data_IF_992149845382
#
_entry.id   IF_992149845382
#
_cell.length_a   1.000
_cell.length_b   1.000
_cell.length_c   1.000
_cell.angle_alpha   90.00
_cell.angle_beta   90.00
_cell.angle_gamma   90.00
#
_symmetry.space_group_name_H-M   'P 1'
#
loop_
_entity.id
_entity.type
_entity.pdbx_description
1 polymer ?
#
# COMPACT_ATOMS: atom_id res chain seq x y z
N UNK A 1 -9.45 -46.81 -17.79
CA UNK A 1 -11.20 -46.96 -18.26
C UNK A 1 -10.65 -48.68 -18.62
N UNK A 2 -12.03 -49.39 -18.59
CA UNK A 2 -11.99 -50.60 -18.52
C UNK A 2 -13.33 -51.46 -19.43
N UNK A 3 -13.27 -52.36 -20.22
CA UNK A 3 -14.15 -53.32 -21.12
C UNK A 3 -14.24 -54.28 -20.84
N UNK A 4 -15.29 -54.51 -20.18
CA UNK A 4 -15.88 -56.39 -20.16
C UNK A 4 -16.45 -56.76 -21.80
N UNK A 5 -15.99 -57.84 -21.48
CA UNK A 5 -17.09 -58.72 -22.93
C UNK A 5 -18.05 -58.80 -22.76
N UNK A 6 -18.62 -58.94 -23.73
CA UNK A 6 -20.29 -60.05 -23.53
C UNK A 6 -20.15 -61.33 -22.98
N UNK A 7 -20.86 -61.30 -22.03
CA UNK A 7 -20.92 -63.23 -21.35
C UNK A 7 -22.55 -62.89 -21.08
N UNK A 8 -22.95 -64.26 -21.34
CA UNK A 8 -24.21 -65.18 -21.37
C UNK A 8 -24.16 -65.68 -19.54
N UNK A 9 -23.10 -65.85 -18.80
CA UNK A 9 -23.14 -66.04 -17.41
C UNK A 9 -22.11 -65.19 -17.17
N UNK A 10 -22.20 -65.35 -15.38
CA UNK A 10 -21.51 -64.79 -14.56
C UNK A 10 -19.90 -64.42 -14.47
N UNK A 11 -19.60 -63.65 -15.36
CA UNK A 11 -17.56 -63.69 -15.47
C UNK A 11 -16.70 -62.89 -14.09
N UNK A 12 -16.05 -63.07 -13.45
CA UNK A 12 -15.57 -61.80 -12.58
C UNK A 12 -14.14 -61.42 -13.62
N UNK A 13 -13.77 -60.56 -13.12
CA UNK A 13 -12.59 -59.53 -13.41
C UNK A 13 -12.10 -59.16 -12.65
N UNK A 14 -10.99 -58.52 -12.72
CA UNK A 14 -9.77 -58.27 -11.79
C UNK A 14 -9.40 -56.97 -12.60
N UNK A 15 -9.36 -56.09 -12.16
CA UNK A 15 -8.66 -54.34 -12.29
C UNK A 15 -8.03 -53.80 -11.46
N UNK A 16 -6.81 -53.28 -11.91
CA UNK A 16 -5.88 -52.39 -10.62
C UNK A 16 -6.16 -50.85 -11.28
N UNK A 17 -6.03 -49.82 -10.10
CA UNK A 17 -6.04 -48.76 -10.36
C UNK A 17 -5.03 -48.20 -9.57
N UNK A 18 -4.07 -47.25 -10.44
CA UNK A 18 -2.64 -46.82 -9.63
C UNK A 18 -3.46 -45.45 -9.32
N UNK A 19 -3.35 -45.21 -7.95
CA UNK A 19 -3.21 -44.06 -7.11
C UNK A 19 -2.45 -42.98 -6.91
N UNK A 20 -2.32 -41.97 -8.24
CA UNK A 20 -0.70 -41.05 -7.89
C UNK A 20 -0.98 -40.48 -6.19
N UNK A 21 -0.27 -40.42 -5.53
CA UNK A 21 -0.09 -39.81 -4.30
C UNK A 21 0.68 -38.53 -4.79
N UNK A 22 0.18 -37.09 -4.65
CA UNK A 22 0.90 -35.77 -5.06
C UNK A 22 1.03 -35.14 -3.98
N UNK A 23 1.30 -34.17 -3.86
CA UNK A 23 1.72 -32.82 -2.90
C UNK A 23 0.43 -32.69 -2.26
N UNK A 24 -0.86 -32.54 -2.87
CA UNK A 24 -2.18 -32.56 -2.50
C UNK A 24 -2.74 -33.01 -1.59
N UNK A 25 -1.98 -34.16 -1.01
CA UNK A 25 -2.51 -34.97 0.06
C UNK A 25 -1.58 -34.92 1.46
N UNK A 26 -1.77 -34.58 2.56
CA UNK A 26 -0.64 -34.60 3.68
C UNK A 26 -0.31 -35.82 4.27
N UNK A 27 1.35 -35.53 4.81
CA UNK A 27 1.38 -36.56 5.71
C UNK A 27 0.91 -36.99 6.97
N UNK A 28 -0.03 -38.22 7.19
CA UNK A 28 -0.70 -38.68 8.12
C UNK A 28 -1.53 -40.38 7.91
N UNK A 29 -2.07 -40.61 9.04
CA UNK A 29 -3.03 -41.52 8.78
C UNK A 29 -4.05 -41.45 9.07
N UNK A 30 -5.05 -42.75 8.29
CA UNK A 30 -6.82 -42.31 8.77
C UNK A 30 -7.01 -41.80 7.50
N UNK A 31 -6.62 -42.46 6.12
CA UNK A 31 -7.27 -41.99 5.26
C UNK A 31 -7.86 -43.15 4.36
N UNK A 32 -9.43 -42.57 4.42
CA UNK A 32 -10.57 -44.20 4.02
C UNK A 32 -10.06 -43.99 2.33
N UNK A 33 -10.74 -45.50 2.14
CA UNK A 33 -10.44 -45.77 0.95
C UNK A 33 -11.52 -46.99 -0.18
N UNK A 34 -11.87 -45.87 -0.90
CA UNK A 34 -13.64 -46.70 -1.80
C UNK A 34 -12.95 -46.36 -3.17
N UNK A 35 -13.60 -47.57 -3.92
CA UNK A 35 -13.58 -47.61 -4.95
C UNK A 35 -15.65 -47.12 -5.91
N UNK A 36 -15.29 -46.96 -6.76
CA UNK A 36 -16.92 -46.65 -7.21
C UNK A 36 -16.40 -46.79 -9.10
N UNK A 37 -17.68 -47.47 -9.41
CA UNK A 37 -17.48 -47.77 -10.63
C UNK A 37 -18.92 -47.05 -11.75
N UNK A 38 -18.36 -45.96 -12.18
CA UNK A 38 -19.32 -45.02 -12.64
C UNK A 38 -19.61 -45.51 -14.41
N UNK A 39 -20.89 -45.05 -14.66
CA UNK A 39 -21.32 -44.58 -15.98
C UNK A 39 -21.46 -46.36 -16.52
N UNK A 40 -22.01 -46.84 -15.86
CA UNK A 40 -23.11 -48.71 -15.81
C UNK A 40 -24.42 -48.12 -15.96
N UNK A 41 -24.96 -49.14 -16.88
CA UNK A 41 -26.39 -49.02 -16.85
C UNK A 41 -27.12 -49.43 -15.58
N UNK A 42 -28.47 -48.69 -14.57
CA UNK A 42 -28.53 -48.80 -13.39
C UNK A 42 -27.52 -47.98 -12.34
N UNK A 43 -26.93 -47.03 -12.65
CA UNK A 43 -26.32 -46.32 -11.05
C UNK A 43 -24.91 -46.99 -10.99
N UNK A 44 -24.37 -45.86 -10.57
CA UNK A 44 -22.87 -46.08 -9.73
C UNK A 44 -22.81 -47.08 -8.49
N UNK A 45 -21.89 -48.23 -8.90
CA UNK A 45 -21.77 -49.02 -7.82
C UNK A 45 -20.70 -48.71 -6.87
N UNK A 46 -20.66 -48.93 -5.72
CA UNK A 46 -19.81 -48.37 -4.70
C UNK A 46 -19.11 -49.88 -3.78
N UNK A 47 -17.96 -49.71 -3.60
CA UNK A 47 -17.49 -50.69 -2.72
C UNK A 47 -17.46 -50.60 -1.20
N UNK A 48 -17.31 -50.97 -0.11
CA UNK A 48 -17.23 -50.75 1.26
C UNK A 48 -16.12 -49.67 1.20
N UNK A 49 -16.52 -48.95 2.41
CA UNK A 49 -15.59 -47.66 2.84
C UNK A 49 -14.59 -48.55 3.52
N UNK A 50 -13.25 -48.88 3.30
CA UNK A 50 -12.15 -49.05 3.66
C UNK A 50 -11.92 -47.45 4.79
N UNK A 51 -12.19 -48.15 6.51
CA UNK A 51 -11.58 -47.09 6.73
C UNK A 51 -10.52 -46.42 7.74
N UNK A 52 -9.75 -45.69 7.23
CA UNK A 52 -8.16 -45.63 8.06
C UNK A 52 -7.37 -46.49 7.20
N UNK A 53 -7.24 -47.10 6.28
CA UNK A 53 -6.17 -48.47 5.64
C UNK A 53 -4.97 -47.57 4.98
N UNK A 54 -5.06 -46.36 4.53
CA UNK A 54 -3.87 -45.56 4.72
C UNK A 54 -3.14 -44.83 5.20
N UNK A 55 -2.02 -44.71 4.76
CA UNK A 55 -0.93 -43.90 5.95
C UNK A 55 0.18 -43.16 4.90
N UNK A 56 0.33 -41.97 4.97
CA UNK A 56 0.74 -41.34 3.94
C UNK A 56 2.04 -40.48 5.05
N UNK A 57 3.15 -41.09 4.59
CA UNK A 57 4.46 -41.18 5.77
C UNK A 57 4.94 -39.73 4.68
N UNK A 58 5.87 -38.70 5.91
CA UNK A 58 6.33 -37.45 5.13
C UNK A 58 6.03 -36.72 6.22
N UNK A 59 7.00 -35.30 6.00
CA UNK A 59 6.85 -34.24 7.59
C UNK A 59 5.70 -34.16 7.62
N UNK A 60 5.05 -34.28 9.12
CA UNK A 60 3.71 -34.35 9.39
C UNK A 60 3.37 -32.84 10.03
N UNK A 61 4.52 -31.89 9.88
CA UNK A 61 4.71 -30.24 10.29
C UNK A 61 5.06 -29.71 9.83
N UNK A 62 4.76 -28.07 9.15
CA UNK A 62 5.67 -27.51 8.53
C UNK A 62 6.59 -26.60 9.34
N UNK A 63 7.95 -26.37 8.78
CA UNK A 63 8.93 -25.52 9.59
C UNK A 63 9.37 -24.26 8.69
N UNK A 64 9.47 -23.50 9.90
CA UNK A 64 9.79 -21.89 9.17
C UNK A 64 11.39 -21.58 9.79
N UNK A 65 12.40 -20.74 8.94
CA UNK A 65 13.52 -20.47 9.35
C UNK A 65 13.59 -18.93 8.68
N UNK A 66 14.30 -18.44 9.24
CA UNK A 66 15.46 -17.14 7.99
C UNK A 66 14.55 -16.20 7.71
N UNK A 67 12.97 -16.26 8.28
CA UNK A 67 12.43 -14.73 8.47
C UNK A 67 13.15 -13.40 7.94
N UNK A 68 13.25 -12.58 7.23
CA UNK A 68 14.27 -11.30 7.00
C UNK A 68 13.19 -10.06 5.61
N UNK A 69 13.77 -8.99 6.30
CA UNK A 69 13.16 -8.34 5.48
C UNK A 69 13.98 -7.72 4.53
N UNK A 70 13.70 -7.00 3.59
CA UNK A 70 14.40 -6.11 2.72
C UNK A 70 13.33 -5.13 2.38
N UNK A 71 13.40 -3.72 1.85
CA UNK A 71 12.63 -2.94 1.19
C UNK A 71 13.52 -1.98 0.36
N UNK A 72 12.54 -1.25 -0.78
CA UNK A 72 12.59 -0.06 -1.31
C UNK A 72 11.76 0.98 -1.85
N UNK A 73 12.20 1.81 -1.82
CA UNK A 73 13.20 2.67 -1.74
C UNK A 73 14.18 2.20 -0.85
N UNK A 74 15.67 2.58 -0.57
CA UNK A 74 16.46 2.66 0.40
C UNK A 74 18.15 3.22 -0.06
N UNK A 75 17.81 4.35 0.40
CA UNK A 75 16.85 5.10 1.96
C UNK A 75 15.68 5.15 1.85
N UNK A 76 14.77 4.68 2.37
CA UNK A 76 13.43 4.98 2.49
C UNK A 76 13.13 6.86 2.54
N UNK A 77 13.14 7.34 1.81
CA UNK A 77 12.81 8.85 1.45
C UNK A 77 11.52 9.06 1.15
N UNK A 78 10.36 9.34 1.59
CA UNK A 78 8.97 9.08 0.57
C UNK A 78 7.98 10.35 1.13
N UNK A 79 7.26 10.77 0.54
CA UNK A 79 6.03 11.66 0.42
C UNK A 79 5.27 10.91 0.23
N UNK A 80 3.49 11.70 0.75
CA UNK A 80 2.27 11.31 0.50
C UNK A 80 1.75 10.84 -1.09
N UNK A 81 1.46 9.19 -1.04
CA UNK A 81 0.89 8.88 -2.17
C UNK A 81 2.29 8.16 -2.51
N UNK A 82 3.29 7.85 -1.98
CA UNK A 82 4.44 6.91 -2.64
C UNK A 82 3.81 5.80 -1.57
N UNK A 83 5.03 4.84 -2.74
CA UNK A 83 4.82 3.17 -1.65
C UNK A 83 6.00 2.70 -0.89
N UNK A 84 6.23 2.10 -0.11
CA UNK A 84 7.05 1.38 0.09
C UNK A 84 7.35 -0.11 -0.30
N UNK A 85 8.03 -0.71 -1.11
CA UNK A 85 7.60 -2.33 -0.89
C UNK A 85 8.40 -2.93 -0.35
N UNK A 86 8.22 -4.16 0.49
CA UNK A 86 8.70 -4.65 1.54
C UNK A 86 8.87 -5.99 1.09
N UNK A 87 10.24 -6.53 0.80
CA UNK A 87 10.30 -8.12 0.47
C UNK A 87 10.74 -8.94 1.76
N UNK A 88 9.90 -10.27 1.12
CA UNK A 88 10.08 -10.77 3.02
C UNK A 88 10.86 -12.11 2.60
N UNK A 89 11.34 -12.39 2.64
CA UNK A 89 12.12 -13.70 2.90
C UNK A 89 12.09 -14.69 3.48
N UNK A 90 11.79 -15.97 3.68
CA UNK A 90 11.91 -16.80 4.47
C UNK A 90 12.15 -18.53 3.82
N UNK A 91 12.48 -19.38 5.07
CA UNK A 91 12.62 -20.58 4.44
C UNK A 91 11.45 -21.80 4.62
N UNK A 92 11.10 -22.47 4.07
CA UNK A 92 10.12 -23.66 4.41
C UNK A 92 10.63 -25.20 4.09
N UNK A 93 10.27 -25.71 4.88
CA UNK A 93 9.73 -27.26 4.64
C UNK A 93 8.87 -28.23 5.33
N UNK A 94 7.72 -28.88 4.39
CA UNK A 94 7.43 -29.65 5.23
C UNK A 94 5.99 -30.20 4.18
N UNK A 95 4.89 -30.12 5.16
CA UNK A 95 3.12 -30.77 4.12
C UNK A 95 2.86 -29.06 3.74
N UNK A 96 2.18 -29.28 2.32
CA UNK A 96 1.65 -27.97 1.65
C UNK A 96 0.61 -27.02 3.26
N UNK A 97 0.94 -26.14 3.27
CA UNK A 97 0.40 -24.81 3.61
C UNK A 97 -0.75 -23.39 3.44
N UNK A 98 -1.68 -23.54 3.47
CA UNK A 98 -2.64 -22.65 2.92
C UNK A 98 -2.82 -21.39 3.97
N UNK A 99 -2.57 -21.36 5.08
CA UNK A 99 -3.00 -20.43 6.02
C UNK A 99 -2.16 -18.94 6.32
N UNK A 100 -0.91 -18.99 5.69
CA UNK A 100 0.30 -18.15 6.94
C UNK A 100 -0.16 -16.52 6.11
N UNK A 101 -0.17 -15.54 6.88
CA UNK A 101 -0.45 -14.09 6.51
C UNK A 101 1.08 -12.96 7.41
N UNK A 102 1.73 -12.02 5.94
CA UNK A 102 2.21 -11.31 6.40
C UNK A 102 1.94 -9.71 6.99
N UNK A 103 2.28 -9.21 8.21
CA UNK A 103 1.61 -8.42 8.53
C UNK A 103 3.17 -7.26 8.81
N UNK A 104 2.51 -6.03 7.51
CA UNK A 104 4.34 -5.58 7.48
C UNK A 104 3.73 -4.03 8.26
N UNK A 105 4.54 -3.09 8.42
CA UNK A 105 3.85 -2.45 9.58
C UNK A 105 5.14 -0.81 9.43
N UNK A 106 5.03 -0.01 9.48
CA UNK A 106 5.67 1.43 9.39
C UNK A 106 5.29 2.10 11.09
N UNK A 107 5.82 2.42 11.86
CA UNK A 107 5.59 2.87 13.05
C UNK A 107 7.17 3.49 14.33
N UNK A 108 6.94 3.32 15.33
CA UNK A 108 7.89 3.36 16.25
C UNK A 108 7.67 2.56 17.17
N UNK A 109 9.18 2.36 17.22
CA UNK A 109 9.79 0.96 18.07
C UNK A 109 10.47 1.80 19.56
N UNK A 110 9.58 1.29 20.87
CA UNK A 110 9.84 2.10 22.46
C UNK A 110 10.71 0.59 22.81
N UNK A 111 11.86 1.35 23.36
CA UNK A 111 13.01 -0.04 24.46
C UNK A 111 12.75 1.08 25.48
N UNK A 112 12.11 0.67 26.29
CA UNK A 112 12.01 1.07 27.85
C UNK A 112 12.71 -0.11 28.93
N UNK A 113 13.40 0.46 29.72
CA UNK A 113 14.42 -0.73 30.63
C UNK A 113 13.61 -1.44 31.25
N UNK A 114 12.32 -1.32 31.36
CA UNK A 114 11.44 -1.93 32.57
C UNK A 114 10.16 -2.29 31.93
N UNK A 115 9.72 -2.30 30.53
CA UNK A 115 8.35 -2.59 29.95
C UNK A 115 8.88 -3.33 28.86
N UNK A 116 8.76 -4.51 28.36
CA UNK A 116 8.76 -5.41 27.08
C UNK A 116 9.10 -4.17 26.25
N UNK A 117 9.73 -4.76 24.98
CA UNK A 117 9.86 -3.90 23.85
C UNK A 117 8.15 -4.24 23.20
N UNK A 118 7.89 -2.65 22.66
CA UNK A 118 6.29 -2.39 21.62
C UNK A 118 6.82 -2.09 20.58
N UNK A 119 5.79 -2.31 19.80
CA UNK A 119 6.13 -1.10 18.38
C UNK A 119 4.54 -0.54 18.40
N UNK A 120 4.83 1.02 17.96
CA UNK A 120 3.47 1.39 17.78
C UNK A 120 3.30 1.47 16.29
N UNK A 121 2.10 0.96 15.77
CA UNK A 121 2.02 1.03 14.34
C UNK A 121 1.05 1.77 14.03
N UNK A 122 1.56 2.66 12.89
CA UNK A 122 0.96 4.12 12.54
C UNK A 122 0.37 3.90 11.37
N UNK A 123 1.11 2.94 10.25
CA UNK A 123 0.39 2.47 8.91
C UNK A 123 0.87 1.30 8.87
N UNK A 124 -0.05 0.25 8.36
CA UNK A 124 0.50 -1.17 8.08
C UNK A 124 -0.52 -1.75 6.86
N UNK A 125 0.11 -2.76 6.80
CA UNK A 125 -0.53 -3.58 5.61
C UNK A 125 -0.41 -5.02 5.94
N UNK A 126 -1.17 -5.84 5.28
CA UNK A 126 -1.57 -7.58 5.63
C UNK A 126 -1.36 -8.03 4.43
N UNK A 127 -0.99 -9.49 3.84
CA UNK A 127 -0.91 -9.78 2.70
C UNK A 127 -1.02 -11.63 3.41
N UNK A 128 -1.94 -12.31 2.65
CA UNK A 128 -2.25 -13.37 2.80
C UNK A 128 -1.63 -13.85 1.52
N UNK A 129 -1.11 -14.97 2.49
CA UNK A 129 -0.10 -16.09 1.44
C UNK A 129 -0.49 -17.25 0.66
N UNK A 130 -0.24 -17.18 -1.09
CA UNK A 130 -0.72 -18.08 -1.27
C UNK A 130 -0.22 -19.02 -0.84
N UNK A 131 -0.94 -20.24 -1.03
CA UNK A 131 -0.27 -21.76 -0.88
C UNK A 131 1.10 -22.32 -1.08
N UNK A 132 1.71 -22.91 -0.52
CA UNK A 132 3.08 -23.33 -0.30
C UNK A 132 3.89 -24.39 0.04
N UNK A 133 4.68 -24.86 -0.81
CA UNK A 133 5.08 -27.04 -0.66
C UNK A 133 3.87 -27.57 -1.38
N UNK A 134 3.94 -28.76 -0.70
CA UNK A 134 5.35 -29.35 0.62
C UNK A 134 6.20 -29.58 -0.14
N UNK A 135 7.44 -29.17 0.27
CA UNK A 135 9.11 -29.34 0.76
C UNK A 135 9.46 -30.48 1.36
N UNK A 136 10.31 -31.17 0.95
CA UNK A 136 11.07 -32.30 2.14
C UNK A 136 12.33 -31.57 2.21
N UNK A 137 12.50 -30.80 1.10
CA UNK A 137 13.94 -30.09 1.41
C UNK A 137 13.82 -28.10 1.91
N UNK A 138 14.49 -27.19 2.27
CA UNK A 138 14.43 -26.53 2.73
C UNK A 138 14.34 -25.33 1.23
N UNK A 139 12.98 -25.17 1.14
CA UNK A 139 12.73 -23.94 -0.14
C UNK A 139 12.70 -22.56 0.10
N UNK A 140 13.40 -21.37 -0.25
CA UNK A 140 13.30 -19.97 0.06
C UNK A 140 12.17 -19.59 -0.82
N UNK A 141 11.29 -18.32 -0.20
CA UNK A 141 10.21 -17.96 -0.73
C UNK A 141 10.59 -16.43 -0.35
N UNK A 142 9.67 -15.56 -1.52
CA UNK A 142 10.30 -14.25 -1.45
C UNK A 142 8.67 -13.84 -1.50
N UNK A 143 8.53 -12.86 -0.52
CA UNK A 143 6.68 -11.83 -0.66
C UNK A 143 7.05 -10.47 -0.79
N UNK A 144 6.74 -9.71 -1.76
CA UNK A 144 6.13 -8.56 -1.90
C UNK A 144 5.30 -8.26 -1.10
N UNK A 145 5.18 -7.35 0.07
CA UNK A 145 4.48 -6.17 0.74
C UNK A 145 4.62 -4.78 0.02
N UNK A 146 2.91 -4.38 0.01
CA UNK A 146 3.31 -2.74 -0.23
C UNK A 146 2.77 -1.75 0.79
N UNK A 147 3.03 -0.44 1.50
CA UNK A 147 2.53 0.16 1.92
C UNK A 147 2.16 1.51 1.43
N UNK A 148 1.36 2.16 1.02
CA UNK A 148 1.08 3.62 0.95
C UNK A 148 1.02 4.29 1.90
N UNK A 149 2.24 5.47 2.01
CA UNK A 149 2.06 6.04 2.75
C UNK A 149 0.70 7.69 2.51
N UNK A 150 0.55 7.49 3.35
CA UNK A 150 -0.95 8.48 3.59
C UNK A 150 -0.92 9.24 5.23
N UNK A 151 -1.78 10.47 4.30
CA UNK A 151 -2.13 11.70 5.79
C UNK A 151 -2.03 10.75 7.05
N UNK A 152 -1.90 9.78 7.51
CA UNK A 152 -2.20 9.11 8.80
C UNK A 152 -0.78 9.11 9.26
N UNK A 153 0.13 9.09 8.85
CA UNK A 153 1.34 9.15 9.24
C UNK A 153 1.74 10.70 9.16
N UNK A 154 2.34 11.70 10.08
CA UNK A 154 3.16 12.55 9.79
C UNK A 154 4.67 12.71 9.20
N UNK A 155 4.65 14.08 8.60
CA UNK A 155 6.06 13.76 8.16
C UNK A 155 7.21 13.63 9.43
N UNK A 156 8.18 13.55 9.25
CA UNK A 156 9.30 13.16 10.23
C UNK A 156 10.34 12.06 9.99
N UNK A 157 11.76 11.93 10.41
CA UNK A 157 12.20 11.21 10.38
C UNK A 157 12.29 10.01 11.31
N UNK A 158 13.30 8.68 11.13
CA UNK A 158 13.40 7.81 12.04
C UNK A 158 12.40 6.71 12.29
N UNK A 159 11.42 6.76 11.32
CA UNK A 159 10.56 5.96 11.13
C UNK A 159 10.87 4.17 11.49
N UNK A 160 10.45 3.25 12.30
CA UNK A 160 10.86 2.04 12.31
C UNK A 160 9.86 1.04 11.33
N UNK A 161 10.75 -0.07 10.69
CA UNK A 161 9.91 -0.89 10.01
C UNK A 161 9.62 -2.27 10.97
N UNK A 162 8.53 -2.85 10.93
CA UNK A 162 8.42 -4.10 11.79
C UNK A 162 7.46 -4.69 10.40
N UNK A 163 7.84 -5.78 10.45
CA UNK A 163 7.01 -7.26 10.33
C UNK A 163 7.12 -8.45 10.98
N UNK A 164 6.03 -8.71 10.90
CA UNK A 164 5.89 -10.50 11.10
C UNK A 164 5.31 -11.72 10.25
N UNK A 165 5.23 -12.96 10.26
CA UNK A 165 5.01 -13.97 9.82
C UNK A 165 4.31 -14.87 10.97
N UNK A 166 3.08 -14.70 10.64
CA UNK A 166 1.66 -15.34 11.65
C UNK A 166 1.22 -16.43 10.90
N UNK A 167 0.52 -17.45 11.41
CA UNK A 167 -0.69 -18.28 11.32
C UNK A 167 0.14 -19.18 10.59
N UNK A 168 1.38 -19.73 11.32
CA UNK A 168 2.32 -20.57 11.08
C UNK A 168 2.46 -21.65 11.88
N UNK A 169 2.72 -22.68 11.91
CA UNK A 169 3.13 -23.75 12.72
C UNK A 169 4.09 -23.31 13.51
N UNK A 170 4.16 -23.65 15.36
CA UNK A 170 5.30 -22.91 15.96
C UNK A 170 4.60 -21.29 16.19
N UNK A 171 6.07 -20.67 16.92
CA UNK A 171 6.09 -19.71 16.95
C UNK A 171 6.22 -18.27 15.71
N UNK A 172 5.43 -17.03 15.90
CA UNK A 172 5.44 -16.45 14.78
C UNK A 172 7.02 -16.23 14.86
N UNK A 173 6.96 -15.73 13.30
CA UNK A 173 8.31 -14.56 12.85
C UNK A 173 8.64 -13.09 12.73
N UNK A 174 9.14 -13.09 12.92
CA UNK A 174 9.49 -11.12 12.90
C UNK A 174 11.26 -10.91 12.86
N UNK A 175 10.99 -9.93 12.00
CA UNK A 175 12.10 -9.16 11.63
C UNK A 175 11.99 -7.37 11.88
N UNK A 176 12.72 -6.51 12.34
CA UNK A 176 12.56 -5.10 12.61
C UNK A 176 13.77 -4.14 12.01
N UNK A 177 13.55 -3.34 11.71
CA UNK A 177 14.59 -2.25 10.73
C UNK A 177 14.50 -1.02 11.58
N UNK A 178 15.32 -0.03 12.30
CA UNK A 178 15.16 0.65 13.27
C UNK A 178 15.54 2.21 12.52
N UNK A 179 15.14 3.04 12.90
CA UNK A 179 15.46 4.34 12.10
C UNK A 179 15.34 4.16 10.26
N UNK A 180 14.85 3.70 9.84
CA UNK A 180 15.31 3.67 8.21
C UNK A 180 13.91 4.42 7.14
N UNK A 181 13.10 5.01 7.97
CA UNK A 181 11.98 5.92 6.95
C UNK A 181 12.25 7.10 7.47
N UNK A 182 11.96 8.00 6.29
CA UNK A 182 11.95 9.29 6.43
C UNK A 182 10.73 9.85 5.65
N UNK A 183 9.58 10.30 6.57
CA UNK A 183 8.53 10.61 5.37
C UNK A 183 8.61 12.20 5.55
N UNK A 184 8.12 12.76 4.39
CA UNK A 184 8.59 14.20 3.84
C UNK A 184 7.27 14.88 3.71
N UNK A 185 7.58 16.23 4.39
CA UNK A 185 6.23 17.13 4.57
C UNK A 185 6.29 17.28 2.86
N UNK A 186 5.04 17.12 2.35
CA UNK A 186 4.66 17.69 1.21
C UNK A 186 4.27 19.04 1.10
N UNK A 187 5.34 19.69 -0.21
CA UNK A 187 5.11 21.28 -0.08
C UNK A 187 3.89 21.72 0.32
N UNK A 188 3.42 22.51 0.60
CA UNK A 188 2.03 22.92 1.31
C UNK A 188 1.76 23.56 -0.44
N UNK A 189 0.13 22.83 -0.55
CA UNK A 189 -0.16 23.18 -2.39
C UNK A 189 -0.88 24.41 -2.51
N UNK A 190 0.79 25.05 -3.41
CA UNK A 190 1.20 26.59 -3.46
C UNK A 190 1.44 27.69 -2.79
N UNK A 191 2.49 28.20 -3.15
CA UNK A 191 3.30 29.36 -2.43
C UNK A 191 3.50 30.37 -2.81
N UNK A 192 2.98 31.61 -2.91
CA UNK A 192 2.77 32.66 -3.10
C UNK A 192 4.92 32.61 -3.47
N UNK A 193 4.94 33.11 -4.42
CA UNK A 193 6.32 33.66 -5.12
C UNK A 193 6.67 35.22 -5.05
N UNK A 194 5.34 35.98 -5.22
CA UNK A 194 6.18 37.13 -5.72
C UNK A 194 4.67 38.02 -5.68
N UNK A 195 4.73 39.20 -5.14
CA UNK A 195 3.21 40.39 -4.83
C UNK A 195 3.65 41.47 -5.77
N UNK A 196 3.25 42.23 -6.70
CA UNK A 196 3.47 43.65 -7.21
C UNK A 196 2.37 44.29 -7.74
N UNK A 197 2.80 45.33 -7.18
CA UNK A 197 2.28 46.70 -8.29
C UNK A 197 2.28 47.15 -9.25
N UNK A 198 1.20 47.57 -10.22
CA UNK A 198 1.81 48.01 -11.68
C UNK A 198 0.89 49.55 -11.38
N UNK A 199 1.21 50.52 -11.89
CA UNK A 199 0.83 52.14 -12.37
C UNK A 199 -0.13 51.87 -13.62
N UNK A 200 -1.32 52.22 -13.91
CA UNK A 200 -1.69 51.89 -15.24
C UNK A 200 -2.01 53.54 -15.69
N UNK A 201 -1.94 54.03 -16.94
CA UNK A 201 -1.30 53.00 -18.10
C UNK A 201 0.11 52.97 -18.10
N UNK A 202 1.07 53.21 -17.44
CA UNK A 202 2.02 53.50 -17.53
C UNK A 202 3.26 51.70 -17.88
N UNK A 203 2.43 51.09 -16.97
CA UNK A 203 3.02 49.67 -16.73
C UNK A 203 4.14 49.22 -16.02
N UNK A 204 4.70 50.25 -15.00
CA UNK A 204 5.65 50.35 -14.13
C UNK A 204 5.32 49.41 -12.98
N UNK A 205 6.18 48.68 -13.11
CA UNK A 205 6.38 47.68 -11.60
C UNK A 205 6.78 48.92 -10.82
N UNK A 206 6.14 48.88 -9.74
CA UNK A 206 6.52 49.68 -8.21
C UNK A 206 6.79 49.22 -7.39
N UNK A 207 8.17 49.00 -6.28
CA UNK A 207 8.31 48.22 -5.29
C UNK A 207 7.64 47.95 -3.89
N UNK A 208 7.58 47.17 -2.97
CA UNK A 208 6.45 46.99 -2.10
C UNK A 208 7.83 46.94 -0.47
N UNK A 209 7.05 47.90 0.12
CA UNK A 209 5.98 49.09 0.27
C UNK A 209 6.58 49.81 -0.47
N UNK A 210 5.14 50.72 -1.36
CA UNK A 210 5.42 52.31 -2.17
C UNK A 210 4.10 53.41 -1.71
N UNK A 211 5.06 54.62 -1.30
CA UNK A 211 4.04 55.73 -1.65
C UNK A 211 3.02 55.73 -2.84
N UNK A 212 1.69 55.54 -2.89
CA UNK A 212 1.14 56.21 -4.14
C UNK A 212 0.45 57.48 -3.94
N UNK A 213 -0.03 58.60 -4.57
CA UNK A 213 -0.18 59.76 -4.64
C UNK A 213 -1.93 59.51 -5.23
N UNK A 214 -2.82 60.00 -4.25
CA UNK A 214 -4.14 59.80 -4.50
C UNK A 214 -4.85 60.87 -5.84
N UNK A 215 -4.14 60.48 -6.90
CA UNK A 215 -4.32 61.39 -8.24
C UNK A 215 -5.34 60.86 -9.18
N UNK A 216 -6.34 60.30 -9.18
CA UNK A 216 -7.37 59.73 -10.06
C UNK A 216 -6.57 58.42 -10.59
N UNK A 217 -5.47 57.60 -10.54
CA UNK A 217 -4.98 56.68 -11.17
C UNK A 217 -5.31 56.04 -10.49
N UNK A 218 -5.35 54.31 -11.89
CA UNK A 218 -5.89 53.31 -11.49
C UNK A 218 -4.52 52.51 -11.13
N UNK A 219 -4.46 51.75 -10.43
CA UNK A 219 -3.53 50.50 -9.98
C UNK A 219 -3.73 49.30 -10.32
N UNK A 220 -2.78 48.63 -11.45
CA UNK A 220 -3.23 46.84 -10.78
C UNK A 220 -2.70 46.06 -9.48
N UNK A 221 -3.07 45.38 -9.30
CA UNK A 221 -2.25 44.66 -8.09
C UNK A 221 -2.86 42.89 -8.87
N UNK A 222 -1.52 42.33 -8.63
CA UNK A 222 -1.42 40.79 -8.54
C UNK A 222 -0.48 40.02 -7.94
N UNK A 223 -0.32 38.75 -8.36
CA UNK A 223 0.30 37.96 -7.12
C UNK A 223 0.62 36.91 -8.05
N UNK A 224 1.98 36.49 -8.29
CA UNK A 224 2.54 35.00 -8.80
C UNK A 224 2.42 34.37 -7.53
N UNK A 225 1.91 32.84 -8.46
CA UNK A 225 2.04 31.70 -7.24
C UNK A 225 1.99 30.69 -8.16
N UNK A 226 2.88 29.17 -7.84
CA UNK A 226 3.38 28.16 -7.83
C UNK A 226 2.63 27.23 -7.33
N UNK A 227 2.13 25.94 -7.89
CA UNK A 227 1.63 24.59 -7.83
C UNK A 227 3.04 23.87 -7.33
N UNK A 228 3.47 23.46 -6.13
CA UNK A 228 4.57 22.36 -6.13
C UNK A 228 3.91 21.04 -5.83
N UNK A 229 2.76 20.83 -5.80
CA UNK A 229 2.33 19.29 -5.48
C UNK A 229 2.39 18.54 -6.74
N UNK A 230 2.41 17.09 -6.94
CA UNK A 230 2.31 16.63 -7.91
C UNK A 230 0.83 16.03 -8.28
N UNK A 231 -0.18 16.95 -7.80
CA UNK A 231 -1.24 16.87 -8.79
C UNK A 231 -2.21 18.36 -9.02
N UNK A 232 -3.02 18.61 -9.82
CA UNK A 232 -3.65 19.89 -9.63
C UNK A 232 -4.10 20.18 -9.21
N UNK A 233 -4.19 21.10 -8.57
CA UNK A 233 -4.90 21.77 -7.01
C UNK A 233 -5.81 23.30 -8.01
N UNK A 234 -6.82 23.29 -7.47
CA UNK A 234 -7.61 24.72 -7.95
C UNK A 234 -7.32 25.85 -6.42
N UNK A 235 -6.39 26.72 -7.29
CA UNK A 235 -5.90 28.00 -5.80
C UNK A 235 -6.55 29.26 -6.83
N UNK A 236 -7.19 30.31 -5.63
CA UNK A 236 -7.48 30.94 -5.64
C UNK A 236 -6.86 32.14 -4.90
N UNK A 237 -6.61 33.34 -5.45
CA UNK A 237 -6.14 34.53 -4.88
C UNK A 237 -6.74 35.87 -4.80
N UNK A 238 -6.77 36.19 -3.26
CA UNK A 238 -8.00 37.21 -2.65
C UNK A 238 -7.08 38.50 -2.87
N UNK A 239 -7.41 39.58 -3.42
CA UNK A 239 -6.89 40.86 -3.27
C UNK A 239 -7.91 41.38 -2.34
N UNK A 240 -7.44 42.39 -1.22
CA UNK A 240 -8.28 43.47 -0.16
C UNK A 240 -7.26 44.86 -0.20
N UNK A 241 -8.16 45.88 -0.48
CA UNK A 241 -7.39 46.86 -0.61
C UNK A 241 -8.61 47.55 0.59
N UNK A 242 -6.99 48.40 1.78
CA UNK A 242 -7.93 48.68 3.24
C UNK A 242 -7.33 49.93 3.32
N UNK A 243 -8.06 50.87 3.55
CA UNK A 243 -7.57 52.45 3.95
C UNK A 243 -6.77 52.43 5.51
N UNK A 244 -6.16 53.37 5.92
CA UNK A 244 -5.09 53.72 7.10
C UNK A 244 -5.78 53.12 8.00
N UNK A 245 -7.47 53.53 8.09
CA UNK A 245 -8.12 52.89 9.63
C UNK A 245 -8.71 51.38 9.57
N UNK A 246 -8.31 50.27 8.05
CA UNK A 246 -8.68 48.89 8.21
C UNK A 246 -9.89 48.73 7.77
N UNK A 247 -10.35 50.23 7.07
CA UNK A 247 -11.64 50.01 6.73
C UNK A 247 -11.64 49.21 4.80
N UNK A 248 -12.48 48.42 4.35
CA UNK A 248 -12.09 47.79 2.76
C UNK A 248 -12.81 49.04 2.15
N UNK A 249 -11.91 49.29 0.76
CA UNK A 249 -12.31 50.46 -0.26
C UNK A 249 -12.43 49.67 -1.08
N UNK A 250 -11.48 48.26 -1.57
CA UNK A 250 -12.23 47.34 -2.74
C UNK A 250 -11.60 45.99 -2.49
N UNK A 251 -12.54 44.88 -2.92
CA UNK A 251 -12.54 43.33 -3.08
C UNK A 251 -12.54 43.08 -4.54
N UNK A 252 -12.02 42.83 -5.40
CA UNK A 252 -12.23 42.06 -6.77
C UNK A 252 -12.51 40.65 -6.22
N UNK A 253 -13.06 39.90 -6.91
CA UNK A 253 -13.87 38.74 -6.90
C UNK A 253 -12.65 37.69 -6.73
N UNK A 254 -12.37 36.87 -5.90
CA UNK A 254 -11.35 35.44 -5.56
C UNK A 254 -11.47 34.72 -7.30
N UNK A 255 -10.44 35.24 -7.94
CA UNK A 255 -10.03 34.00 -9.44
C UNK A 255 -10.03 32.74 -9.14
N UNK A 256 -10.49 31.46 -9.16
CA UNK A 256 -10.10 30.23 -8.57
C UNK A 256 -9.76 29.58 -10.42
N UNK A 257 -8.37 29.51 -10.16
CA UNK A 257 -8.50 28.57 -11.58
C UNK A 257 -7.66 27.50 -11.34
N UNK A 258 -8.01 26.47 -11.92
CA UNK A 258 -7.02 25.29 -11.79
C UNK A 258 -5.41 25.02 -12.19
N UNK A 259 -4.78 24.90 -11.34
CA UNK A 259 -3.12 24.61 -11.74
C UNK A 259 -2.59 23.62 -11.80
N UNK A 260 -2.17 23.06 -12.79
CA UNK A 260 -1.07 22.02 -13.21
C UNK A 260 0.14 21.56 -12.25
N UNK A 261 0.60 20.71 -12.38
CA UNK A 261 1.74 20.38 -11.60
C UNK A 261 3.17 21.63 -11.94
N UNK A 262 3.24 21.80 -11.25
CA UNK A 262 4.23 23.11 -11.73
C UNK A 262 4.31 23.95 -12.02
N UNK A 263 2.99 24.07 -12.77
CA UNK A 263 2.44 25.44 -12.54
C UNK A 263 2.87 27.09 -12.37
N UNK A 264 3.57 27.81 -12.84
CA UNK A 264 3.54 29.34 -12.53
C UNK A 264 2.33 29.78 -13.22
N UNK A 265 1.52 30.58 -11.98
CA UNK A 265 0.36 31.27 -12.79
C UNK A 265 0.58 33.00 -12.55
N UNK A 266 0.18 34.03 -13.26
CA UNK A 266 0.17 35.32 -12.91
C UNK A 266 -1.29 35.68 -12.72
N UNK A 267 -2.06 36.52 -11.76
CA UNK A 267 -3.01 36.66 -12.09
C UNK A 267 -3.05 38.22 -11.64
N UNK A 268 -3.60 39.27 -12.68
CA UNK A 268 -3.57 40.55 -12.59
C UNK A 268 -5.51 41.68 -12.23
N UNK A 269 -5.30 42.25 -10.83
CA UNK A 269 -6.76 42.67 -10.58
C UNK A 269 -6.54 44.01 -11.07
N UNK A 270 -7.47 44.56 -11.50
CA UNK A 270 -7.99 45.97 -12.19
C UNK A 270 -8.48 46.23 -11.00
N UNK A 271 -8.25 47.14 -10.10
CA UNK A 271 -8.29 48.40 -8.75
C UNK A 271 -8.80 49.46 -9.32
N UNK A 272 -9.90 49.94 -9.36
CA UNK A 272 -10.82 50.78 -9.71
C UNK A 272 -9.64 51.98 -8.49
N UNK A 273 -10.53 53.79 -8.99
CA UNK A 273 -9.17 54.55 -7.95
C UNK A 273 -9.97 54.28 -6.75
N UNK A 274 -9.41 54.56 -5.75
CA UNK A 274 -9.67 54.81 -4.14
C UNK A 274 -10.43 56.08 -4.57
N UNK A 275 -11.89 56.10 -4.03
CA UNK A 275 -12.32 57.31 -3.99
C UNK A 275 -12.07 58.18 -3.03
N UNK A 276 -11.80 59.04 -3.20
CA UNK A 276 -11.38 60.33 -2.39
C UNK A 276 -12.15 60.23 -1.68
N UNK A 277 -11.70 60.46 -0.11
CA UNK A 277 -13.19 60.51 0.88
C UNK A 277 -13.15 62.17 1.10
#
# INVERSE_FOLDING_TARGET
>A
SFSVPQSADWESFEKSVDIIITSAISPGSGYDLYCKIMGITGGDVLTEFLENVITITGITEGEFKNFSISWSPDPAVLNYGDKLTVTHHFDYRGPRYTGADIRTAIGNRHYLPIIPDWFDEILYTIAHLEPFGPNEDWMGYDVDVDILITTAISPGTDYDLYSKLTDVPGADRYDYKDDIIEIVEAPPAGSIISKFINKVPEGWRIPIPTEVKADNNTFEVGIRYRNYSGRTVTGGCKVEVRDPNGILRASPPVDWTGMSQNEELEKQYNICPVDKP
#
